data_IF_194542835008
#
_entry.id   IF_194542835008
#
_cell.length_a   1.000
_cell.length_b   1.000
_cell.length_c   1.000
_cell.angle_alpha   90.00
_cell.angle_beta   90.00
_cell.angle_gamma   90.00
#
_symmetry.space_group_name_H-M   'P 1'
#
loop_
_entity.id
_entity.type
_entity.pdbx_description
1 polymer ?
#
# COMPACT_ATOMS: atom_id res chain seq x y z
N UNK A 1 15.89 23.80 -2.48
CA UNK A 1 15.79 22.80 -1.51
C UNK A 1 15.63 21.24 -2.23
N UNK A 2 16.30 20.77 -1.21
CA UNK A 2 16.34 18.88 -1.15
C UNK A 2 14.80 18.65 -1.08
N UNK A 3 13.75 18.40 -2.12
CA UNK A 3 12.40 17.85 -2.23
C UNK A 3 12.76 17.05 -0.93
N UNK A 4 11.85 17.00 0.03
CA UNK A 4 11.51 15.95 0.84
C UNK A 4 10.34 14.72 0.29
N UNK A 5 11.20 14.09 -0.10
CA UNK A 5 10.48 12.47 -0.49
C UNK A 5 10.57 11.08 0.70
N UNK A 6 9.47 10.74 0.02
CA UNK A 6 9.52 9.46 1.20
C UNK A 6 8.43 8.26 0.44
N UNK A 7 8.89 6.98 0.80
CA UNK A 7 8.45 5.45 0.16
C UNK A 7 7.01 5.07 1.21
N UNK A 8 6.01 4.52 0.90
CA UNK A 8 4.95 4.18 0.95
C UNK A 8 4.83 3.11 -0.09
N UNK A 9 5.51 1.68 0.96
CA UNK A 9 5.55 0.15 0.01
C UNK A 9 4.50 -0.68 0.41
N UNK A 10 3.67 -1.59 -0.20
CA UNK A 10 2.55 -2.68 0.26
C UNK A 10 2.54 -3.44 -1.05
N UNK A 11 1.30 -4.56 -0.86
CA UNK A 11 1.24 -4.82 -2.03
C UNK A 11 -0.27 -4.63 -2.75
N UNK A 12 -0.74 -3.65 -1.80
CA UNK A 12 -2.42 -3.55 -2.39
C UNK A 12 -3.26 -4.24 -2.80
N UNK A 13 -3.46 -5.36 -2.24
CA UNK A 13 -3.98 -6.10 -2.93
C UNK A 13 -5.80 -6.45 -2.53
N UNK A 14 -6.69 -5.61 -2.64
CA UNK A 14 -6.84 -4.43 -3.34
C UNK A 14 -5.88 -2.82 -2.78
N UNK A 15 -6.06 -1.65 -2.84
CA UNK A 15 -5.86 -0.66 -1.99
C UNK A 15 -6.63 -0.01 -1.33
N UNK A 16 -6.92 0.15 0.04
CA UNK A 16 -7.93 0.49 0.62
C UNK A 16 -7.91 1.48 1.24
N UNK A 17 -8.97 2.15 2.01
CA UNK A 17 -9.39 3.17 2.57
C UNK A 17 -8.47 3.62 3.79
N UNK A 18 -8.03 2.70 4.64
CA UNK A 18 -6.27 2.65 4.98
C UNK A 18 -5.09 2.92 4.57
N UNK A 19 -5.12 2.69 2.92
CA UNK A 19 -4.12 3.60 2.26
C UNK A 19 -4.51 4.31 2.15
N UNK A 20 -5.11 4.84 1.63
CA UNK A 20 -5.86 6.02 1.36
C UNK A 20 -4.98 7.20 2.61
N UNK A 21 -5.83 7.06 4.02
CA UNK A 21 -5.90 8.16 5.07
C UNK A 21 -4.26 7.84 4.85
N UNK A 22 -3.17 7.04 4.84
CA UNK A 22 -1.53 7.11 4.59
C UNK A 22 -0.83 8.02 3.75
N UNK A 23 -1.36 7.87 2.80
CA UNK A 23 -0.80 8.51 1.70
C UNK A 23 -1.10 10.25 1.90
N UNK A 24 -2.25 10.20 1.97
CA UNK A 24 -2.74 11.59 2.19
C UNK A 24 -2.06 12.44 3.17
N UNK A 25 -1.84 11.50 4.82
CA UNK A 25 -0.80 11.76 5.60
C UNK A 25 0.31 12.49 5.51
N UNK A 26 0.71 11.82 4.12
CA UNK A 26 2.61 11.60 3.68
C UNK A 26 2.30 12.37 3.01
N UNK A 27 1.50 13.63 2.04
CA UNK A 27 1.16 14.82 1.34
C UNK A 27 1.14 15.87 2.33
N UNK A 28 0.82 15.82 3.21
CA UNK A 28 0.48 16.89 4.66
C UNK A 28 1.99 17.22 4.97
N UNK A 29 3.23 15.98 4.67
CA UNK A 29 5.02 16.34 5.43
C UNK A 29 6.10 16.52 3.76
N UNK A 30 5.44 15.37 3.06
CA UNK A 30 6.50 15.34 1.69
C UNK A 30 6.07 15.62 0.58
N UNK A 31 7.13 15.89 0.44
CA UNK A 31 6.81 16.95 -1.12
C UNK A 31 6.53 16.15 -2.47
N UNK A 32 6.99 14.47 -2.26
CA UNK A 32 6.70 13.11 -2.99
C UNK A 32 6.49 12.37 -2.41
N UNK A 33 5.57 11.72 -2.72
CA UNK A 33 5.44 10.51 -2.15
C UNK A 33 5.31 9.39 -3.07
N UNK A 34 6.39 8.48 -3.08
CA UNK A 34 6.34 7.32 -3.98
C UNK A 34 5.39 6.24 -3.21
N UNK A 35 4.21 5.59 -4.03
CA UNK A 35 3.42 4.23 -3.61
C UNK A 35 3.96 3.26 -4.57
N UNK A 36 4.67 2.26 -3.75
CA UNK A 36 5.59 1.04 -4.00
C UNK A 36 4.84 -0.07 -3.89
N UNK A 37 4.24 -0.79 -5.14
CA UNK A 37 3.53 -2.39 -5.32
C UNK A 37 4.89 -3.22 -5.23
N UNK A 38 4.67 -3.75 -4.11
CA UNK A 38 5.94 -4.72 -3.82
C UNK A 38 5.50 -6.04 -4.55
N UNK A 39 6.32 -6.69 -5.58
CA UNK A 39 5.46 -7.93 -6.44
C UNK A 39 6.71 -8.91 -5.58
N UNK A 40 6.26 -10.26 -5.36
CA UNK A 40 7.08 -10.99 -4.70
C UNK A 40 6.37 -12.26 -5.56
N UNK A 41 7.30 -12.72 -6.27
CA UNK A 41 7.27 -14.07 -7.64
C UNK A 41 6.68 -15.07 -7.25
N UNK A 42 6.88 -15.75 -5.13
CA UNK A 42 6.14 -16.34 -5.08
C UNK A 42 4.93 -16.51 -4.09
N UNK A 43 4.68 -15.04 -4.56
CA UNK A 43 3.09 -15.10 -3.55
C UNK A 43 1.99 -14.53 -5.06
N UNK A 44 1.22 -15.38 -4.93
CA UNK A 44 -0.09 -15.20 -6.09
C UNK A 44 -1.03 -13.96 -5.55
N UNK A 45 -0.86 -12.75 -6.16
CA UNK A 45 -1.91 -11.50 -5.80
C UNK A 45 -3.48 -12.02 -6.29
N UNK A 46 -4.38 -11.76 -5.61
CA UNK A 46 -5.95 -11.52 -5.44
C UNK A 46 -6.55 -10.63 -6.90
N UNK A 47 -5.65 -10.09 -7.31
CA UNK A 47 -5.36 -8.45 -8.25
C UNK A 47 -4.27 -8.71 -8.79
N UNK A 48 -4.71 -8.60 -10.63
CA UNK A 48 -3.05 -8.13 -11.48
C UNK A 48 -2.29 -7.14 -10.69
N UNK A 49 -1.48 -7.35 -11.18
CA UNK A 49 -0.23 -5.96 -11.02
C UNK A 49 -0.87 -4.48 -11.59
N UNK A 50 -1.59 -4.59 -12.72
CA UNK A 50 -2.18 -4.07 -14.07
C UNK A 50 -3.28 -3.36 -13.46
N UNK A 51 -4.55 -4.09 -12.85
CA UNK A 51 -5.64 -3.71 -11.40
C UNK A 51 -5.27 -2.88 -10.47
N UNK A 52 -4.11 -3.24 -9.38
CA UNK A 52 -3.64 -3.03 -8.67
C UNK A 52 -2.70 -1.45 -8.57
N UNK A 53 -2.14 -1.44 -9.97
CA UNK A 53 -1.76 0.18 -10.60
C UNK A 53 -2.21 0.70 -10.69
N UNK A 54 -3.88 0.60 -11.54
CA UNK A 54 -4.89 1.13 -12.03
C UNK A 54 -5.83 1.73 -10.53
N UNK A 55 -5.96 0.82 -9.39
CA UNK A 55 -6.83 0.88 -8.19
C UNK A 55 -5.87 2.10 -7.61
N UNK A 56 -4.47 1.90 -7.58
CA UNK A 56 -3.71 3.15 -6.61
C UNK A 56 -4.14 4.37 -7.14
N UNK A 57 -4.26 4.20 -8.43
CA UNK A 57 -4.50 5.80 -9.00
C UNK A 57 -5.43 6.40 -9.21
N UNK A 58 -6.18 5.13 -8.93
CA UNK A 58 -7.78 6.03 -8.58
C UNK A 58 -8.22 6.48 -7.16
N UNK A 59 -7.72 5.93 -5.79
CA UNK A 59 -7.18 5.75 -4.90
C UNK A 59 -6.96 7.40 -4.14
N UNK A 60 -5.69 8.13 -5.01
CA UNK A 60 -5.24 9.34 -4.56
C UNK A 60 -4.88 10.38 -5.47
N UNK A 61 -5.85 11.10 -6.52
CA UNK A 61 -5.26 11.88 -7.21
C UNK A 61 -4.61 13.15 -7.32
N UNK A 62 -3.11 12.87 -7.08
CA UNK A 62 -2.21 13.96 -6.56
C UNK A 62 -0.67 13.96 -7.42
N UNK A 63 -0.62 15.29 -8.10
CA UNK A 63 0.75 15.01 -9.08
C UNK A 63 2.20 14.76 -8.08
N UNK A 64 1.96 15.01 -6.68
CA UNK A 64 2.92 14.59 -5.88
C UNK A 64 2.86 12.65 -5.49
N UNK A 65 2.23 12.15 -6.08
CA UNK A 65 1.53 10.46 -5.54
C UNK A 65 2.21 10.02 -6.96
N UNK A 66 3.38 9.10 -7.08
CA UNK A 66 3.49 8.74 -7.95
C UNK A 66 3.74 7.09 -7.70
N UNK A 67 3.01 6.28 -8.67
CA UNK A 67 2.79 4.69 -8.17
C UNK A 67 4.30 4.08 -9.20
N UNK A 68 4.71 3.06 -8.30
CA UNK A 68 5.97 2.38 -9.14
C UNK A 68 5.73 0.73 -8.55
N UNK A 69 6.13 -0.55 -9.60
CA UNK A 69 6.13 -1.58 -9.13
C UNK A 69 7.89 -1.34 -8.69
N UNK A 70 7.99 -2.67 -7.60
CA UNK A 70 9.30 -2.99 -7.52
C UNK A 70 9.46 -4.52 -7.03
N UNK A 71 10.32 -5.40 -7.40
CA UNK A 71 10.67 -6.54 -6.79
C UNK A 71 12.05 -6.62 -6.20
N UNK A 72 12.02 -6.36 -4.83
CA UNK A 72 13.41 -6.21 -4.52
C UNK A 72 13.67 -6.34 -2.84
N UNK A 73 14.24 -6.15 -2.28
CA UNK A 73 14.19 -5.08 -0.69
C UNK A 73 13.74 -3.58 -0.57
N UNK A 74 13.04 -3.68 0.90
CA UNK A 74 12.87 -2.25 0.99
C UNK A 74 14.56 -1.24 1.15
N UNK A 75 15.32 -1.68 1.16
CA UNK A 75 16.87 -0.88 1.39
C UNK A 75 16.77 -0.52 -0.51
N UNK A 76 16.99 -1.64 -0.99
CA UNK A 76 17.37 -1.30 -2.53
C UNK A 76 16.04 -0.68 -3.00
N UNK A 77 15.20 -0.03 -2.98
CA UNK A 77 13.76 0.46 -3.17
C UNK A 77 14.55 1.63 -2.68
N UNK A 78 14.93 2.05 -1.71
CA UNK A 78 14.64 3.47 -1.20
C UNK A 78 16.41 4.04 -2.06
N UNK A 79 17.28 3.10 -1.89
CA UNK A 79 18.14 3.82 -2.74
C UNK A 79 17.91 3.79 -4.28
N UNK A 80 17.04 3.11 -5.01
CA UNK A 80 16.69 3.34 -6.28
C UNK A 80 15.86 4.66 -6.34
N UNK A 81 15.44 5.29 -5.25
CA UNK A 81 14.66 6.58 -5.02
C UNK A 81 15.24 7.17 -5.05
N UNK A 82 16.23 7.51 -4.19
CA UNK A 82 17.11 8.23 -4.05
C UNK A 82 16.77 9.04 -1.81
N UNK A 83 16.31 8.20 -1.55
CA UNK A 83 15.42 8.77 -0.20
C UNK A 83 15.96 7.76 0.97
N UNK A 84 16.14 7.94 1.92
CA UNK A 84 15.92 7.06 3.11
C UNK A 84 14.17 7.07 4.08
N UNK A 85 13.54 7.47 3.97
CA UNK A 85 12.38 7.80 4.68
C UNK A 85 11.49 7.02 3.88
N UNK A 86 10.84 5.82 4.70
CA UNK A 86 10.05 4.59 4.73
C UNK A 86 9.04 4.82 5.67
N UNK A 87 7.49 4.75 4.66
CA UNK A 87 6.81 5.09 5.67
C UNK A 87 5.89 3.60 5.91
N UNK A 88 5.14 3.80 7.48
CA UNK A 88 4.24 2.18 7.28
C UNK A 88 3.01 2.74 8.20
N UNK A 89 1.44 2.49 7.45
CA UNK A 89 0.30 2.86 8.59
C UNK A 89 0.59 1.72 9.63
N UNK A 90 -0.41 1.72 10.78
CA UNK A 90 -0.04 1.02 12.02
C UNK A 90 -1.63 1.28 12.24
N UNK A 91 -2.49 -0.35 12.27
CA UNK A 91 -3.72 -0.02 12.90
C UNK A 91 -3.83 -0.74 14.71
N UNK A 92 -2.46 -1.69 15.10
CA UNK A 92 -2.38 -2.18 16.02
C UNK A 92 -0.94 -2.34 16.72
N UNK A 93 -0.72 -2.78 17.89
CA UNK A 93 0.37 -3.16 18.31
C UNK A 93 1.26 -4.38 17.91
N UNK A 94 0.32 -5.38 17.07
CA UNK A 94 0.64 -6.44 16.14
C UNK A 94 1.30 -5.76 15.28
N UNK A 95 0.98 -5.04 14.64
CA UNK A 95 1.50 -4.35 13.26
C UNK A 95 3.05 -3.96 13.65
N UNK A 96 3.05 -2.82 14.53
CA UNK A 96 4.04 -2.08 15.17
C UNK A 96 4.86 -3.44 15.39
N UNK A 97 5.11 -4.12 16.47
CA UNK A 97 5.66 -5.59 16.31
C UNK A 97 6.29 -5.95 15.09
N UNK A 98 5.39 -6.22 14.00
CA UNK A 98 5.89 -6.87 12.79
C UNK A 98 6.57 -5.86 12.02
N UNK A 99 6.04 -4.31 11.91
CA UNK A 99 7.13 -3.34 10.87
C UNK A 99 8.46 -3.01 11.26
N UNK A 100 8.36 -3.31 12.86
CA UNK A 100 9.74 -2.79 13.60
C UNK A 100 10.67 -4.03 13.47
N UNK A 101 10.57 -5.57 13.24
CA UNK A 101 11.26 -6.51 13.01
C UNK A 101 11.73 -6.24 11.68
N UNK A 102 10.84 -6.10 10.41
CA UNK A 102 11.25 -5.41 9.23
C UNK A 102 12.00 -4.10 9.28
N UNK A 103 11.65 -3.11 10.16
CA UNK A 103 12.75 -2.18 9.65
C UNK A 103 14.05 -2.65 10.38
N UNK A 104 14.42 -3.44 11.31
CA UNK A 104 15.83 -3.61 12.11
C UNK A 104 16.41 -4.95 11.12
N UNK A 105 15.67 -4.99 10.23
CA UNK A 105 16.14 -6.05 8.99
C UNK A 105 16.70 -5.23 7.84
N UNK A 106 15.50 -4.42 7.47
CA UNK A 106 15.78 -3.24 6.08
C UNK A 106 17.48 -2.67 6.69
N UNK A 107 17.68 -1.99 8.08
CA UNK A 107 18.50 -1.15 8.91
C UNK A 107 19.87 -1.96 8.65
N UNK A 108 20.16 -3.15 8.52
CA UNK A 108 21.33 -4.33 8.50
C UNK A 108 21.54 -3.83 7.00
N UNK A 109 20.55 -3.61 5.83
CA UNK A 109 21.22 -3.38 4.36
C UNK A 109 21.44 -1.93 4.15
N UNK A 110 20.88 -1.10 4.93
CA UNK A 110 20.64 0.60 4.89
C UNK A 110 20.89 0.93 6.39
N UNK A 111 21.73 1.90 6.67
CA UNK A 111 21.94 2.13 8.26
C UNK A 111 21.10 3.51 8.41
N UNK A 112 21.15 4.08 7.45
CA UNK A 112 20.44 5.59 6.93
C UNK A 112 18.87 5.18 7.12
N UNK A 113 18.77 4.23 7.08
CA UNK A 113 17.03 4.07 7.01
C UNK A 113 16.11 4.81 7.91
N UNK A 114 15.14 5.50 7.34
CA UNK A 114 14.18 6.40 8.77
C UNK A 114 12.84 5.97 8.57
N UNK A 115 12.35 4.81 9.27
CA UNK A 115 10.95 4.53 9.44
C UNK A 115 9.86 5.59 10.20
N UNK A 116 9.40 5.84 9.52
CA UNK A 116 7.58 6.48 9.98
C UNK A 116 6.47 5.92 9.84
N UNK A 117 6.74 5.79 11.40
CA UNK A 117 5.28 5.35 11.64
C UNK A 117 3.90 6.18 11.53
N UNK A 118 2.82 5.54 10.66
CA UNK A 118 1.53 6.85 10.72
C UNK A 118 0.33 5.58 11.20
N UNK A 119 -0.38 6.29 12.63
CA UNK A 119 -0.98 5.90 13.13
C UNK A 119 -2.38 5.97 12.28
N UNK A 120 -3.16 4.85 12.00
CA UNK A 120 -4.35 4.43 10.82
C UNK A 120 -5.13 5.84 11.76
N UNK A 121 -6.51 5.90 11.29
CA UNK A 121 -7.64 6.47 11.85
C UNK A 121 -8.56 5.94 12.29
N UNK A 122 -8.89 5.87 13.13
CA UNK A 122 -9.58 5.20 14.21
C UNK A 122 -10.66 4.32 13.86
N UNK A 123 -11.72 5.07 12.79
CA UNK A 123 -12.70 4.29 12.50
C UNK A 123 -12.50 3.44 10.88
N UNK A 124 -11.01 3.09 10.57
CA UNK A 124 -10.28 2.74 9.45
C UNK A 124 -9.69 1.39 10.32
N UNK A 125 -9.62 1.01 11.25
CA UNK A 125 -9.06 -0.17 12.26
C UNK A 125 -9.21 -1.45 11.79
N UNK A 126 -10.23 -1.22 11.35
CA UNK A 126 -11.25 -2.53 10.98
C UNK A 126 -10.96 -3.00 9.60
N UNK A 127 -10.34 -1.67 9.10
CA UNK A 127 -10.05 -1.84 7.31
C UNK A 127 -8.98 -2.10 6.96
N UNK A 128 -8.93 -3.53 6.06
CA UNK A 128 -7.76 -4.51 5.44
C UNK A 128 -7.87 -5.05 3.83
N UNK A 129 -7.01 -4.90 3.41
CA UNK A 129 -7.08 -5.73 1.98
C UNK A 129 -7.55 -7.08 1.89
N UNK A 130 -7.53 -7.82 3.34
CA UNK A 130 -8.01 -9.41 3.75
C UNK A 130 -9.27 -9.12 3.81
N UNK A 131 -9.54 -8.05 4.35
CA UNK A 131 -11.15 -8.20 4.57
C UNK A 131 -12.14 -8.06 3.09
N UNK A 132 -11.45 -6.76 2.48
CA UNK A 132 -11.82 -6.57 0.69
C UNK A 132 -12.18 -7.86 0.26
N UNK A 133 -11.15 -8.73 0.13
CA UNK A 133 -10.72 -9.90 0.07
C UNK A 133 -12.17 -10.83 0.18
N UNK A 134 -12.58 -10.93 1.45
CA UNK A 134 -12.87 -12.25 1.93
C UNK A 134 -14.11 -11.71 1.55
N UNK A 135 -14.80 -10.46 1.71
CA UNK A 135 -16.04 -9.89 1.52
C UNK A 135 -16.62 -10.08 -0.46
N UNK A 136 -15.45 -10.01 -1.27
CA UNK A 136 -15.33 -10.73 -2.40
C UNK A 136 -16.20 -11.81 -2.96
N UNK A 137 -15.10 -12.58 -1.92
CA UNK A 137 -15.49 -13.85 -1.97
C UNK A 137 -16.97 -14.70 -1.49
N UNK A 138 -17.33 -14.09 -0.53
CA UNK A 138 -18.61 -13.93 -0.20
C UNK A 138 -19.81 -13.20 -0.40
N UNK A 139 -19.68 -12.18 -2.01
CA UNK A 139 -20.42 -11.74 -2.35
C UNK A 139 -20.67 -10.60 -1.41
N UNK A 140 -20.79 -10.18 -0.23
CA UNK A 140 -20.93 -8.95 0.48
C UNK A 140 -20.11 -7.59 0.05
N UNK A 141 -20.97 -6.38 0.70
CA UNK A 141 -20.71 -5.18 0.41
C UNK A 141 -19.39 -4.45 0.46
N UNK A 142 -18.47 -3.65 -0.31
CA UNK A 142 -17.19 -3.27 0.51
C UNK A 142 -17.09 -1.79 0.30
N UNK A 143 -18.67 -1.25 0.14
CA UNK A 143 -18.03 0.35 0.29
C UNK A 143 -17.40 1.00 1.75
N UNK A 144 -17.42 0.10 2.84
CA UNK A 144 -16.70 0.78 3.60
C UNK A 144 -14.95 0.37 3.58
N UNK A 145 -14.81 -0.37 3.27
CA UNK A 145 -13.34 -0.72 2.77
C UNK A 145 -12.76 -0.07 2.15
N UNK A 146 -13.00 0.03 0.95
CA UNK A 146 -12.16 1.29 -0.56
C UNK A 146 -12.84 2.54 -1.05
N UNK A 147 -12.30 3.40 -1.68
CA UNK A 147 -13.00 4.40 -2.37
C UNK A 147 -14.02 4.17 -3.12
N UNK A 148 -14.99 4.18 -3.40
CA UNK A 148 -16.12 4.77 -4.85
C UNK A 148 -15.37 4.20 -6.09
N UNK A 149 -14.30 4.80 -6.26
CA UNK A 149 -13.93 4.88 -7.72
C UNK A 149 -13.16 3.67 -7.72
N UNK A 150 -12.37 2.90 -6.57
CA UNK A 150 -12.30 1.38 -6.50
C UNK A 150 -12.74 0.24 -6.34
N UNK A 151 -14.04 1.07 -6.08
CA UNK A 151 -15.02 -0.11 -5.73
C UNK A 151 -15.56 -0.01 -7.67
N UNK A 152 -16.11 0.67 -8.07
CA UNK A 152 -16.90 1.06 -8.96
C UNK A 152 -16.22 -0.22 -10.41
N UNK A 153 -14.34 0.33 -10.23
CA UNK A 153 -13.66 -0.59 -10.70
C UNK A 153 -13.33 -2.03 -10.40
N UNK A 154 -13.54 -2.36 -9.93
CA UNK A 154 -13.57 -3.65 -9.32
C UNK A 154 -14.87 -4.29 -9.78
N UNK A 155 -15.93 -3.72 -10.21
CA UNK A 155 -17.37 -4.50 -10.08
C UNK A 155 -17.51 -4.17 -11.64
N UNK A 156 -16.29 -3.71 -12.65
CA UNK A 156 -16.51 -3.70 -13.85
C UNK A 156 -15.30 -4.75 -14.17
N UNK A 157 -14.40 -5.05 -13.56
CA UNK A 157 -12.72 -6.08 -13.84
C UNK A 157 -14.15 -6.85 -14.22
N UNK A 158 -13.44 -8.14 -15.41
CA UNK A 158 -14.29 -9.22 -16.18
C UNK A 158 -13.81 -10.39 -14.79
N UNK A 159 -14.65 -11.04 -14.33
CA UNK A 159 -14.64 -12.08 -13.19
C UNK A 159 -14.07 -13.02 -13.85
N UNK A 160 -12.52 -13.24 -13.35
CA UNK A 160 -12.07 -14.52 -13.89
C UNK A 160 -12.75 -15.76 -13.76
N UNK A 161 -12.98 -16.41 -13.90
CA UNK A 161 -13.93 -17.76 -13.81
C UNK A 161 -13.33 -18.46 -13.11
N UNK A 162 -13.63 -18.56 -11.46
CA UNK A 162 -13.27 -19.04 -10.23
C UNK A 162 -13.79 -20.41 -9.94
N UNK A 163 -13.99 -20.99 -11.33
CA UNK A 163 -14.61 -22.34 -11.58
C UNK A 163 -13.41 -23.14 -12.49
N UNK A 164 -12.11 -23.52 -11.55
CA UNK A 164 -11.81 -24.65 -11.97
C UNK A 164 -11.31 -24.69 -10.53
N UNK A 165 -12.25 -25.83 -10.10
CA UNK A 165 -11.60 -26.46 -9.24
C UNK A 165 -11.68 -28.14 -9.60
#
# INVERSE_FOLDING_TARGET
MNSKKCVFAGTFDPPTLGHKAVIENCLNTFDEVVVAILVNPKKQPYFSLEDRKKMLSLTVKSERVRVVEFSGTIAELLKKENTNVYVRGLRNATDFDYETADFYATRKLNENVIAWYMPCPQELLHVSSSIVRNSLCFQTPIDEYVSQEVKTYIENIPTKDTNKR
#
